data_IF_289431131111
#
_entry.id   IF_289431131111
#
_cell.length_a   1.000
_cell.length_b   1.000
_cell.length_c   1.000
_cell.angle_alpha   90.00
_cell.angle_beta   90.00
_cell.angle_gamma   90.00
#
_symmetry.space_group_name_H-M   'P 1'
#
loop_
_entity.id
_entity.type
_entity.pdbx_description
1 polymer ?
#
# COMPACT_ATOMS: atom_id res chain seq x y z
N UNK A 1 -27.31 1.32 -11.43
CA UNK A 1 -25.89 1.71 -9.75
C UNK A 1 -25.09 2.28 -10.63
N UNK A 2 -24.91 3.93 -10.42
CA UNK A 2 -23.95 4.21 -10.95
C UNK A 2 -22.82 4.18 -10.24
N UNK A 3 -21.48 3.93 -10.73
CA UNK A 3 -20.63 3.61 -10.32
C UNK A 3 -20.10 4.61 -9.84
N UNK A 4 -20.17 5.87 -10.01
CA UNK A 4 -19.38 7.23 -9.74
C UNK A 4 -19.97 7.67 -8.39
N UNK A 5 -20.89 7.36 -7.59
CA UNK A 5 -21.82 6.87 -6.57
C UNK A 5 -21.05 6.19 -5.40
N UNK A 6 -19.96 5.46 -5.91
CA UNK A 6 -19.46 5.19 -4.93
C UNK A 6 -18.03 5.01 -4.94
N UNK A 7 -17.02 6.08 -5.95
CA UNK A 7 -15.97 6.66 -5.66
C UNK A 7 -16.14 7.57 -4.68
N UNK A 8 -14.87 7.71 -4.26
CA UNK A 8 -14.53 9.22 -2.75
C UNK A 8 -15.62 8.78 -1.96
N UNK A 9 -16.22 7.72 -1.74
CA UNK A 9 -17.17 7.54 -0.47
C UNK A 9 -16.58 6.29 0.58
N UNK A 10 -17.36 6.32 1.71
CA UNK A 10 -16.85 5.65 2.89
C UNK A 10 -17.78 4.45 2.62
N UNK A 11 -17.55 2.91 2.80
CA UNK A 11 -18.12 1.99 2.57
C UNK A 11 -17.88 0.67 3.10
N UNK A 12 -18.39 -0.37 3.91
CA UNK A 12 -18.21 -1.42 4.65
C UNK A 12 -18.25 -2.19 4.01
N UNK A 13 -16.95 -3.29 3.74
CA UNK A 13 -16.86 -4.31 2.69
C UNK A 13 -17.02 -5.78 3.52
N UNK A 14 -16.42 -5.54 4.62
CA UNK A 14 -16.93 -6.97 5.42
C UNK A 14 -17.19 -5.90 7.17
N UNK A 15 -18.16 -6.66 7.94
CA UNK A 15 -18.41 -6.23 9.40
C UNK A 15 -17.26 -5.60 10.22
N UNK A 16 -16.89 -4.53 10.24
CA UNK A 16 -15.62 -3.35 10.88
C UNK A 16 -14.75 -3.47 9.91
N UNK A 17 -14.88 -3.57 8.52
CA UNK A 17 -14.07 -2.98 7.91
C UNK A 17 -13.83 -2.53 6.48
N UNK A 18 -13.49 -0.87 6.18
CA UNK A 18 -14.31 -0.01 5.46
C UNK A 18 -13.40 0.34 4.58
N UNK A 19 -14.04 0.69 3.23
CA UNK A 19 -13.38 1.24 2.28
C UNK A 19 -14.01 2.15 1.54
N UNK A 20 -12.94 3.01 0.92
CA UNK A 20 -12.87 4.07 0.17
C UNK A 20 -12.04 3.63 -1.23
N UNK A 21 -12.96 3.76 -2.62
CA UNK A 21 -12.44 3.78 -3.47
C UNK A 21 -11.83 5.28 -4.18
N UNK A 22 -10.26 5.10 -4.15
CA UNK A 22 -9.97 6.56 -5.04
C UNK A 22 -10.22 6.80 -6.51
N UNK A 23 -10.29 7.99 -6.98
CA UNK A 23 -10.88 8.15 -8.13
C UNK A 23 -9.00 8.54 -9.11
N UNK A 24 -8.48 7.55 -9.80
CA UNK A 24 -7.03 8.10 -10.37
C UNK A 24 -6.43 8.37 -9.58
N UNK A 25 -5.75 7.91 -7.93
CA UNK A 25 -4.94 8.75 -7.01
C UNK A 25 -3.33 8.34 -7.38
N UNK A 26 -2.37 9.02 -7.56
CA UNK A 26 -1.17 8.95 -7.33
C UNK A 26 -0.73 8.84 -6.10
N UNK A 27 0.36 8.20 -5.83
CA UNK A 27 1.37 7.89 -4.75
C UNK A 27 1.42 9.20 -3.88
N UNK A 28 1.55 10.16 -4.17
CA UNK A 28 1.37 11.77 -3.49
C UNK A 28 0.21 11.59 -2.75
N UNK A 29 -0.76 10.69 -3.25
CA UNK A 29 -2.30 10.96 -2.13
C UNK A 29 -1.74 10.54 -0.60
N UNK A 30 -0.50 9.51 -0.77
CA UNK A 30 -0.19 9.14 0.72
C UNK A 30 0.40 10.10 1.70
N UNK A 31 0.61 11.34 1.59
CA UNK A 31 1.17 12.31 2.25
C UNK A 31 -0.09 12.73 3.33
N UNK A 32 -1.52 12.26 2.83
CA UNK A 32 -2.34 12.83 3.30
C UNK A 32 -2.21 11.52 4.37
N UNK A 33 -2.68 10.65 3.78
CA UNK A 33 -3.08 8.90 4.53
C UNK A 33 -2.07 8.14 5.68
N UNK A 34 -0.54 8.49 5.26
CA UNK A 34 -0.04 8.34 6.31
C UNK A 34 0.18 8.96 7.46
N UNK A 35 0.27 8.13 8.99
CA UNK A 35 0.50 8.94 10.19
C UNK A 35 1.52 8.26 10.68
N UNK A 36 1.85 9.89 11.68
CA UNK A 36 3.00 9.36 12.36
C UNK A 36 3.14 8.62 13.89
N UNK A 37 1.65 8.67 14.10
CA UNK A 37 1.65 7.71 14.88
C UNK A 37 2.04 6.25 14.90
N UNK A 38 2.27 5.78 13.55
CA UNK A 38 2.17 4.18 13.20
C UNK A 38 3.67 4.21 13.24
N UNK A 39 4.45 3.08 13.49
CA UNK A 39 5.96 2.84 13.29
C UNK A 39 6.44 2.41 11.89
N UNK A 40 5.38 1.67 11.14
CA UNK A 40 6.01 0.63 10.09
C UNK A 40 5.29 1.26 8.87
N UNK A 41 5.81 1.15 7.36
CA UNK A 41 5.04 0.75 6.26
C UNK A 41 5.15 -0.61 5.76
N UNK A 42 4.85 -1.53 5.38
CA UNK A 42 5.16 -2.58 4.99
C UNK A 42 4.41 -2.52 3.20
N UNK A 43 5.74 -2.62 2.03
CA UNK A 43 4.97 -2.56 1.16
C UNK A 43 5.46 -3.76 0.07
N UNK A 44 4.43 -4.01 -0.85
CA UNK A 44 3.83 -5.45 -1.12
C UNK A 44 4.44 -5.31 -2.09
N UNK A 45 5.01 -6.64 -3.20
CA UNK A 45 4.71 -6.52 -4.77
C UNK A 45 5.58 -5.53 -5.03
N UNK A 46 6.43 -4.69 -4.61
CA UNK A 46 7.35 -3.43 -5.03
C UNK A 46 7.89 -3.89 -6.52
N UNK A 47 7.60 -3.43 -7.38
CA UNK A 47 8.62 -3.27 -8.64
C UNK A 47 9.05 -2.06 -9.56
N UNK A 48 10.71 -2.59 -9.56
CA UNK A 48 11.55 -1.47 -10.16
C UNK A 48 11.42 -1.33 -11.67
N UNK A 49 10.92 0.10 -11.68
CA UNK A 49 10.79 0.75 -13.41
C UNK A 49 11.99 -0.12 -14.02
N UNK A 50 10.81 -0.34 -15.41
CA UNK A 50 11.42 -0.44 -16.49
C UNK A 50 11.76 -2.03 -16.37
N UNK A 51 10.67 -3.24 -16.85
CA UNK A 51 10.88 -4.84 -17.58
C UNK A 51 10.79 -4.74 -19.08
N UNK A 52 11.59 -3.41 -19.50
CA UNK A 52 11.95 -3.77 -21.31
C UNK A 52 12.86 -4.03 -21.45
N UNK A 53 14.37 -3.72 -20.88
CA UNK A 53 15.71 -3.85 -20.68
C UNK A 53 16.02 -4.84 -19.63
N UNK A 54 16.75 -5.57 -19.92
CA UNK A 54 17.85 -6.64 -18.97
C UNK A 54 18.80 -5.40 -18.12
N UNK A 55 18.40 -5.43 -17.13
CA UNK A 55 19.70 -4.04 -15.89
C UNK A 55 20.32 -5.43 -15.14
N UNK A 56 21.43 -5.37 -15.07
CA UNK A 56 22.50 -5.54 -13.74
C UNK A 56 22.13 -5.26 -12.36
N UNK A 57 21.83 -6.42 -11.83
CA UNK A 57 21.39 -6.56 -10.85
C UNK A 57 22.50 -7.07 -9.64
N UNK A 58 22.53 -7.02 -8.19
CA UNK A 58 23.35 -7.94 -7.18
C UNK A 58 22.02 -8.49 -6.42
N UNK A 59 21.59 -10.15 -6.56
CA UNK A 59 20.40 -10.65 -6.06
C UNK A 59 21.22 -11.87 -5.32
N UNK A 60 20.07 -12.08 -4.44
CA UNK A 60 20.57 -13.14 -3.27
C UNK A 60 19.46 -14.60 -4.35
N UNK A 61 20.21 -15.56 -5.35
CA UNK A 61 20.12 -16.46 -6.02
C UNK A 61 19.24 -17.85 -4.91
N UNK A 62 20.15 -17.83 -3.97
CA UNK A 62 20.12 -18.73 -2.84
C UNK A 62 20.12 -18.09 -1.57
N UNK A 63 19.28 -19.30 -0.69
CA UNK A 63 19.50 -18.21 0.85
C UNK A 63 20.90 -18.19 1.83
N UNK A 64 22.10 -18.58 0.96
CA UNK A 64 23.27 -18.32 1.52
C UNK A 64 23.33 -17.11 1.34
N UNK A 65 22.66 -16.25 1.37
CA UNK A 65 23.11 -15.06 1.55
C UNK A 65 24.31 -13.90 0.52
N UNK A 66 24.66 -15.15 -0.77
CA UNK A 66 25.99 -14.78 -1.62
C UNK A 66 25.31 -14.39 -2.76
N UNK A 67 25.65 -13.07 -2.64
CA UNK A 67 24.56 -12.29 -3.86
C UNK A 67 25.41 -12.36 -5.33
N UNK A 68 24.47 -12.96 -6.29
CA UNK A 68 25.44 -13.01 -7.73
C UNK A 68 24.93 -11.84 -8.48
N UNK A 69 26.11 -11.13 -9.64
CA UNK A 69 25.50 -10.41 -10.32
C UNK A 69 24.56 -11.02 -11.57
N UNK A 70 23.58 -10.63 -11.89
CA UNK A 70 22.72 -11.08 -12.96
C UNK A 70 21.81 -10.27 -13.65
N UNK A 71 21.49 -10.50 -15.20
CA UNK A 71 20.75 -9.50 -15.63
C UNK A 71 19.13 -9.88 -15.48
N UNK A 72 18.28 -8.57 -15.06
CA UNK A 72 17.20 -9.40 -14.87
C UNK A 72 16.61 -8.17 -15.66
N UNK A 73 15.29 -8.23 -15.90
CA UNK A 73 14.15 -7.42 -16.55
C UNK A 73 13.37 -6.73 -15.45
N UNK A 74 13.42 -7.59 -14.33
CA UNK A 74 12.52 -7.02 -13.39
C UNK A 74 12.38 -7.69 -11.81
N UNK A 75 12.81 -6.63 -11.01
CA UNK A 75 12.70 -7.57 -9.59
C UNK A 75 11.22 -7.13 -9.00
N UNK A 76 10.73 -8.27 -8.04
CA UNK A 76 9.22 -7.49 -7.32
C UNK A 76 9.97 -8.62 -6.46
N UNK A 77 9.15 -7.26 -4.98
CA UNK A 77 9.79 -8.21 -3.43
C UNK A 77 9.15 -7.22 -2.66
N UNK A 78 8.75 -7.81 -1.24
CA UNK A 78 8.34 -7.08 -0.42
C UNK A 78 8.98 -6.73 0.75
N UNK A 79 8.98 -5.25 1.38
CA UNK A 79 9.78 -4.37 2.46
C UNK A 79 9.03 -4.05 3.38
N UNK A 80 9.42 -3.95 4.56
CA UNK A 80 9.34 -3.18 5.51
C UNK A 80 9.86 -1.83 6.25
N UNK A 81 9.82 -0.75 6.74
CA UNK A 81 10.62 0.06 6.76
C UNK A 81 10.14 1.17 7.75
N UNK A 82 10.69 2.16 8.41
CA UNK A 82 10.15 2.85 9.30
C UNK A 82 9.22 4.30 8.50
N UNK A 83 7.99 4.21 9.08
CA UNK A 83 7.20 5.29 8.33
C UNK A 83 7.79 6.32 8.50
N UNK A 84 8.93 6.90 9.09
CA UNK A 84 9.65 8.11 8.72
C UNK A 84 10.97 7.92 7.79
N UNK A 85 11.33 7.08 7.30
CA UNK A 85 12.24 6.65 6.48
C UNK A 85 11.09 6.56 4.94
N UNK A 86 10.12 5.91 5.19
CA UNK A 86 9.20 5.49 4.28
C UNK A 86 8.96 6.74 3.49
N UNK A 87 8.34 7.93 4.37
CA UNK A 87 8.25 9.12 3.99
C UNK A 87 9.32 9.75 3.36
N UNK A 88 10.46 9.78 3.58
CA UNK A 88 11.76 10.17 3.24
C UNK A 88 11.85 9.38 1.44
N UNK A 89 11.41 8.32 1.28
CA UNK A 89 11.87 7.68 -0.15
C UNK A 89 10.83 8.00 -1.07
N UNK A 90 9.02 8.70 -0.63
CA UNK A 90 7.78 8.68 -1.31
C UNK A 90 8.19 9.50 -2.73
N UNK A 91 9.27 10.70 -2.41
CA UNK A 91 9.71 11.48 -4.01
C UNK A 91 10.05 10.41 -4.77
N UNK A 92 10.40 9.14 -4.45
CA UNK A 92 11.93 8.46 -5.53
C UNK A 92 10.40 7.40 -5.81
N UNK A 93 9.53 7.26 -5.61
CA UNK A 93 8.38 5.80 -5.98
C UNK A 93 7.83 6.22 -7.21
N UNK A 94 7.49 5.12 -7.82
CA UNK A 94 6.48 5.16 -9.22
C UNK A 94 5.13 5.35 -9.23
N UNK A 95 4.35 5.50 -10.18
CA UNK A 95 2.70 5.94 -10.03
C UNK A 95 2.06 5.05 -9.30
N UNK A 96 2.76 3.80 -9.28
CA UNK A 96 1.57 2.72 -8.24
C UNK A 96 2.26 1.95 -7.00
N UNK A 97 1.71 1.76 -5.96
CA UNK A 97 2.59 0.87 -4.69
C UNK A 97 1.30 0.38 -3.87
N UNK A 98 1.41 -0.27 -3.67
CA UNK A 98 0.49 -1.36 -2.56
C UNK A 98 1.13 -1.64 -0.91
N UNK A 99 0.62 -0.32 -0.05
CA UNK A 99 1.57 -1.05 1.21
C UNK A 99 0.12 -0.70 2.09
N UNK A 100 0.73 -1.52 3.69
CA UNK A 100 -0.27 -0.95 4.87
C UNK A 100 0.59 -0.52 5.53
N UNK A 101 0.27 0.16 6.21
CA UNK A 101 1.09 1.08 8.13
C UNK A 101 0.57 0.43 9.33
N UNK A 102 1.47 0.08 9.80
CA UNK A 102 1.38 -1.24 11.01
C UNK A 102 1.95 -0.60 12.11
N UNK A 103 1.98 -1.11 13.56
CA UNK A 103 2.43 -0.81 14.56
C UNK A 103 3.36 -1.90 14.91
N UNK A 104 2.81 -2.90 14.81
CA UNK A 104 3.85 -4.48 14.88
C UNK A 104 3.65 -5.75 14.11
N UNK A 105 5.08 -5.79 13.90
CA UNK A 105 5.84 -6.57 12.21
C UNK A 105 4.75 -7.87 12.18
N UNK A 106 4.76 -8.11 10.76
CA UNK A 106 3.84 -9.29 10.44
C UNK A 106 4.61 -10.18 11.04
N UNK A 107 3.60 -11.67 11.60
CA UNK A 107 4.38 -12.85 11.70
C UNK A 107 4.66 -13.38 9.86
N UNK A 108 5.35 -14.49 9.89
CA UNK A 108 5.25 -14.94 8.83
C UNK A 108 4.35 -15.95 8.31
N UNK A 109 3.33 -16.11 8.78
CA UNK A 109 1.73 -16.77 8.06
C UNK A 109 0.86 -15.83 7.70
N UNK A 110 1.58 -14.40 8.03
CA UNK A 110 0.91 -13.18 7.52
C UNK A 110 1.58 -13.01 6.29
N UNK A 111 1.13 -13.73 4.79
CA UNK A 111 1.65 -13.63 3.62
C UNK A 111 0.52 -12.84 2.59
N UNK A 112 1.03 -11.72 1.86
CA UNK A 112 -0.14 -11.19 1.36
C UNK A 112 -0.22 -11.96 0.36
N UNK A 113 0.21 -13.07 -0.42
CA UNK A 113 0.04 -13.42 -1.54
C UNK A 113 -0.77 -14.49 -1.30
N UNK A 114 -1.46 -14.91 0.01
CA UNK A 114 -2.23 -16.37 0.08
C UNK A 114 -3.11 -15.82 0.72
N UNK A 115 -3.12 -15.23 2.02
CA UNK A 115 -4.25 -14.47 2.65
C UNK A 115 -5.06 -13.16 1.85
N UNK A 116 -5.95 -13.09 1.97
CA UNK A 116 -7.10 -12.81 1.05
C UNK A 116 -8.38 -12.24 1.89
N UNK A 117 -9.23 -11.45 1.34
CA UNK A 117 -10.64 -10.62 1.43
C UNK A 117 -10.58 -10.50 3.18
N UNK A 118 -11.44 -11.10 4.03
CA UNK A 118 -11.72 -10.14 5.51
C UNK A 118 -10.58 -11.47 6.35
N UNK A 119 -10.39 -12.32 5.91
CA UNK A 119 -9.12 -12.91 6.66
C UNK A 119 -8.45 -12.33 7.07
N UNK A 120 -7.44 -11.70 6.10
CA UNK A 120 -6.26 -10.73 5.73
C UNK A 120 -6.66 -9.68 6.88
N UNK A 121 -7.93 -8.77 6.76
CA UNK A 121 -7.73 -7.33 7.17
C UNK A 121 -8.09 -7.64 8.95
N UNK A 122 -8.72 -8.78 9.33
CA UNK A 122 -8.95 -9.81 10.74
C UNK A 122 -7.58 -9.82 11.39
N UNK A 123 -6.79 -10.29 10.81
CA UNK A 123 -5.52 -10.91 10.72
C UNK A 123 -4.41 -9.78 10.98
N UNK A 124 -4.16 -8.26 10.53
CA UNK A 124 -3.77 -7.28 10.25
C UNK A 124 -4.12 -6.73 11.93
N UNK A 125 -5.50 -6.51 11.53
CA UNK A 125 -6.21 -5.83 12.78
C UNK A 125 -5.39 -6.59 14.36
N UNK A 126 -5.73 -7.98 14.15
CA UNK A 126 -5.24 -8.69 15.43
C UNK A 126 -3.91 -8.44 15.87
N UNK A 127 -2.96 -8.64 14.99
CA UNK A 127 -1.51 -9.26 15.10
C UNK A 127 -0.62 -7.99 14.40
N UNK A 128 -0.86 -6.78 13.90
CA UNK A 128 -0.05 -5.84 13.39
C UNK A 128 -0.80 -4.16 13.84
N UNK A 129 -2.12 -4.40 14.28
CA UNK A 129 -2.30 -3.10 14.56
C UNK A 129 -2.35 -2.13 13.55
N UNK A 130 -2.79 -2.50 12.44
CA UNK A 130 -2.17 -2.03 11.17
C UNK A 130 -3.70 -0.60 11.48
N UNK A 131 -3.63 0.68 10.54
CA UNK A 131 -3.63 1.72 10.12
C UNK A 131 -4.90 1.40 9.08
N UNK A 132 -4.27 1.24 7.56
CA UNK A 132 -4.77 0.95 6.47
C UNK A 132 -3.98 0.15 5.24
N UNK A 133 -4.64 -0.62 4.80
CA UNK A 133 -4.41 -0.89 3.43
C UNK A 133 -4.59 -0.06 2.51
N UNK A 134 -3.52 0.58 1.42
CA UNK A 134 -3.79 0.83 0.64
C UNK A 134 -3.04 0.45 -0.97
N UNK A 135 -4.05 0.67 -1.71
CA UNK A 135 -3.80 -0.29 -2.94
C UNK A 135 -3.86 1.14 -4.45
N UNK A 136 -2.88 1.69 -5.24
CA UNK A 136 -2.87 2.22 -5.61
C UNK A 136 -2.01 2.14 -7.24
N UNK A 137 -2.71 2.12 -8.37
CA UNK A 137 -2.29 1.15 -9.33
C UNK A 137 -1.35 1.98 -10.40
N UNK A 138 -0.22 1.31 -10.86
CA UNK A 138 0.45 1.84 -11.99
C UNK A 138 0.29 2.67 -12.83
N UNK A 139 -1.43 2.62 -13.32
CA UNK A 139 -1.78 2.81 -14.58
C UNK A 139 -2.81 3.80 -13.63
N UNK A 140 -3.98 5.13 -14.88
CA UNK A 140 -4.72 5.40 -14.95
C UNK A 140 -5.61 4.21 -14.63
N UNK A 141 -6.19 4.27 -12.86
CA UNK A 141 -6.98 3.48 -12.55
C UNK A 141 -7.40 3.37 -11.38
N UNK A 142 -8.89 3.25 -10.75
CA UNK A 142 -9.24 3.52 -9.47
C UNK A 142 -8.33 2.77 -8.21
N UNK A 143 -7.97 3.36 -7.42
CA UNK A 143 -7.42 2.69 -6.20
C UNK A 143 -8.39 2.43 -5.11
N UNK A 144 -7.86 1.82 -4.28
CA UNK A 144 -8.55 1.28 -3.19
C UNK A 144 -7.65 1.58 -1.40
N UNK A 145 -8.23 2.33 -0.55
CA UNK A 145 -7.86 2.38 0.53
C UNK A 145 -9.18 1.58 1.64
N UNK A 146 -8.55 1.12 2.47
CA UNK A 146 -9.30 0.25 3.37
C UNK A 146 -8.75 -0.24 4.47
N UNK A 147 -9.39 0.26 6.03
CA UNK A 147 -8.93 0.24 7.36
C UNK A 147 -10.45 -0.40 8.25
N UNK A 148 -9.86 -0.66 9.28
CA UNK A 148 -11.07 -0.94 10.43
C UNK A 148 -11.24 0.50 10.88
N UNK A 149 -10.39 1.42 10.93
CA UNK A 149 -10.94 2.58 11.74
C UNK A 149 -11.55 3.47 10.59
N UNK A 150 -12.74 3.32 11.16
CA UNK A 150 -14.01 4.24 10.48
C UNK A 150 -13.60 5.53 10.47
N UNK A 151 -13.07 6.08 11.73
CA UNK A 151 -13.17 7.66 11.74
C UNK A 151 -11.67 7.80 11.29
N UNK A 152 -10.43 7.36 11.23
CA UNK A 152 -9.36 7.77 10.45
C UNK A 152 -10.10 7.71 8.48
N UNK A 153 -10.62 6.91 8.14
CA UNK A 153 -11.25 6.71 6.79
C UNK A 153 -12.41 8.17 6.95
N UNK A 154 -13.33 8.44 7.72
CA UNK A 154 -13.68 10.08 7.60
C UNK A 154 -13.18 10.75 7.50
N UNK A 155 -12.08 11.05 8.69
CA UNK A 155 -11.11 12.38 8.68
C UNK A 155 -10.59 12.75 7.36
N UNK A 156 -10.32 11.77 6.76
CA UNK A 156 -9.97 12.06 5.37
C UNK A 156 -10.35 12.76 4.35
N UNK A 157 -11.67 12.12 4.34
CA UNK A 157 -12.96 12.82 3.33
C UNK A 157 -13.37 14.29 3.70
N UNK A 158 -13.27 14.32 4.79
CA UNK A 158 -13.44 15.64 5.83
C UNK A 158 -12.52 16.72 5.90
N UNK A 159 -11.12 16.35 5.02
CA UNK A 159 -10.44 17.00 4.87
C UNK A 159 -10.15 18.03 3.68
N UNK A 160 -10.09 19.27 3.65
CA UNK A 160 -10.50 20.22 2.86
C UNK A 160 -9.06 20.59 2.10
N UNK A 161 -7.71 19.94 2.64
CA UNK A 161 -6.48 20.03 1.94
C UNK A 161 -6.19 19.12 0.87
N UNK A 162 -7.87 17.95 0.70
CA UNK A 162 -7.72 16.83 -0.42
C UNK A 162 -8.66 17.37 -1.69
N UNK A 163 -8.27 17.42 -2.47
CA UNK A 163 -9.05 17.57 -3.73
C UNK A 163 -9.89 16.40 -4.41
N UNK A 164 -11.09 15.72 -3.61
CA UNK A 164 -11.06 14.61 -3.89
C UNK A 164 -11.76 14.47 -5.40
N UNK A 165 -11.90 15.99 -6.19
CA UNK A 165 -12.26 15.58 -7.10
C UNK A 165 -11.02 15.59 -8.62
N UNK A 166 -9.91 15.52 -8.10
CA UNK A 166 -8.36 15.25 -8.34
C UNK A 166 -7.40 15.24 -7.19
N UNK A 167 -7.56 13.61 -6.97
CA UNK A 167 -6.30 13.30 -6.37
C UNK A 167 -4.99 12.77 -6.87
N UNK A 168 -4.55 13.62 -6.24
CA UNK A 168 -2.76 14.14 -6.51
C UNK A 168 -2.40 12.82 -6.63
#
# INVERSE_FOLDING_TARGET
MDWRENINTLKEIYPGHFQIILDFATVDFLKFVLSDEYKYVWVYSHETKCSLDWKSYKLPLFDNQNYQEVLARQIRFDFIVPTTDFRALLPSFGPGITLTQLNELPKYYLNSATVKGKSRYDLLSKECDYLFEIDIPSATDYGTLVSSDKSFLQSLLDNQAIDWKSLP
#
